data_IF_206569825691
#
_entry.id   IF_206569825691
#
_cell.length_a   1.000
_cell.length_b   1.000
_cell.length_c   1.000
_cell.angle_alpha   90.00
_cell.angle_beta   90.00
_cell.angle_gamma   90.00
#
_symmetry.space_group_name_H-M   'P 1'
#
loop_
_entity.id
_entity.type
_entity.pdbx_description
1 polymer ?
#
# COMPACT_ATOMS: atom_id res chain seq x y z
N UNK A 1 50.87 -39.75 -33.50
CA UNK A 1 49.63 -38.88 -33.54
C UNK A 1 48.64 -38.57 -31.98
N UNK A 2 48.56 -37.88 -30.93
CA UNK A 2 47.63 -38.11 -29.81
C UNK A 2 46.81 -36.66 -30.49
N UNK A 3 45.73 -36.45 -31.06
CA UNK A 3 45.02 -35.26 -30.99
C UNK A 3 44.01 -35.02 -29.62
N UNK A 4 44.85 -33.87 -29.25
CA UNK A 4 43.36 -33.34 -27.97
C UNK A 4 42.30 -32.21 -28.33
N UNK A 5 41.20 -32.82 -28.15
CA UNK A 5 40.12 -32.33 -27.93
C UNK A 5 39.99 -30.97 -27.15
N UNK A 6 39.96 -29.96 -27.53
CA UNK A 6 39.74 -29.46 -26.85
C UNK A 6 38.03 -28.94 -26.96
N UNK A 7 37.35 -29.39 -25.83
CA UNK A 7 36.33 -28.93 -25.36
C UNK A 7 35.60 -27.47 -24.89
N UNK A 8 35.60 -26.30 -25.92
CA UNK A 8 35.13 -25.01 -25.18
C UNK A 8 33.89 -25.02 -24.60
N UNK A 9 33.54 -25.22 -23.57
CA UNK A 9 32.19 -24.78 -22.68
C UNK A 9 31.94 -23.26 -22.82
N UNK A 10 30.89 -23.19 -23.50
CA UNK A 10 29.87 -22.07 -24.18
C UNK A 10 29.38 -21.89 -22.53
N UNK A 11 29.36 -20.73 -22.21
CA UNK A 11 28.93 -20.10 -20.34
C UNK A 11 27.73 -19.38 -21.19
N UNK A 12 26.24 -19.80 -21.61
CA UNK A 12 25.23 -18.90 -21.54
C UNK A 12 24.79 -18.10 -20.56
N UNK A 13 25.00 -16.62 -20.46
CA UNK A 13 24.57 -16.15 -19.09
C UNK A 13 23.29 -16.01 -19.38
N UNK A 14 22.18 -16.49 -17.98
CA UNK A 14 21.32 -16.33 -18.07
C UNK A 14 20.65 -14.70 -17.52
N UNK A 15 20.12 -13.51 -18.34
CA UNK A 15 19.63 -12.58 -17.33
C UNK A 15 18.77 -13.02 -16.36
N UNK A 16 18.39 -12.76 -15.38
CA UNK A 16 17.56 -13.21 -14.32
C UNK A 16 17.09 -11.35 -14.12
N UNK A 17 15.89 -10.91 -14.25
CA UNK A 17 15.15 -9.54 -14.51
C UNK A 17 14.76 -9.63 -12.88
N UNK A 18 16.11 -9.10 -11.45
CA UNK A 18 15.29 -8.87 -10.45
C UNK A 18 13.90 -8.09 -10.24
N UNK A 19 13.09 -7.67 -9.79
CA UNK A 19 12.20 -6.70 -9.50
C UNK A 19 12.86 -5.62 -9.11
N UNK A 20 12.66 -4.04 -9.22
CA UNK A 20 12.81 -2.86 -9.08
C UNK A 20 11.58 -2.46 -8.21
N UNK A 21 12.48 -1.98 -7.03
CA UNK A 21 11.12 -1.23 -6.21
C UNK A 21 11.40 0.11 -6.03
N UNK A 22 10.22 0.30 -7.58
CA UNK A 22 10.12 1.96 -7.38
C UNK A 22 9.76 3.23 -5.63
N UNK A 23 8.91 2.16 -5.33
CA UNK A 23 8.85 2.62 -3.83
C UNK A 23 8.76 1.61 -2.66
N UNK A 24 8.83 1.52 -1.73
CA UNK A 24 8.90 0.65 -0.54
C UNK A 24 8.63 1.56 0.86
N UNK A 25 8.07 0.68 1.55
CA UNK A 25 7.93 1.34 3.33
C UNK A 25 7.21 0.70 3.72
N UNK A 26 7.95 0.30 5.16
CA UNK A 26 7.44 -0.87 6.08
C UNK A 26 6.89 -0.48 7.26
N UNK A 27 6.27 0.99 6.95
CA UNK A 27 6.26 2.18 7.96
C UNK A 27 6.88 1.63 9.72
N UNK A 28 7.69 1.03 9.45
CA UNK A 28 8.54 1.13 11.34
C UNK A 28 9.12 2.35 11.73
N UNK A 29 8.82 3.15 10.60
CA UNK A 29 9.48 5.04 11.36
C UNK A 29 8.52 5.84 11.24
N UNK A 30 7.14 5.00 10.90
CA UNK A 30 5.84 5.63 10.92
C UNK A 30 5.78 5.94 9.19
N UNK A 31 4.71 6.90 8.60
CA UNK A 31 4.28 7.18 7.55
C UNK A 31 5.13 8.26 6.97
N UNK A 32 5.85 7.93 5.49
CA UNK A 32 6.68 8.69 5.25
C UNK A 32 6.81 9.80 4.87
N UNK A 33 7.24 11.53 5.27
CA UNK A 33 6.75 12.46 5.56
C UNK A 33 6.53 13.20 4.09
N UNK A 34 6.97 12.07 2.92
CA UNK A 34 6.52 12.29 1.34
C UNK A 34 5.30 12.14 0.69
N UNK A 35 4.40 11.39 1.83
CA UNK A 35 3.40 10.68 1.23
C UNK A 35 2.13 12.30 1.66
N UNK A 36 0.86 12.40 1.19
CA UNK A 36 0.20 13.22 1.44
C UNK A 36 -0.90 12.58 2.54
N UNK A 37 -1.51 13.00 3.08
CA UNK A 37 -2.92 12.35 4.02
C UNK A 37 -3.72 13.82 3.71
N UNK A 38 -4.90 13.15 3.24
CA UNK A 38 -6.13 14.25 3.15
C UNK A 38 -7.45 13.87 3.82
N UNK A 39 -7.36 14.49 4.63
CA UNK A 39 -8.97 14.28 5.56
C UNK A 39 -9.75 14.99 4.87
N UNK A 40 -10.96 14.25 4.04
CA UNK A 40 -12.17 14.43 2.82
C UNK A 40 -13.12 14.97 4.04
N UNK A 41 -13.57 13.43 4.99
CA UNK A 41 -14.88 13.95 5.34
C UNK A 41 -14.72 14.69 6.41
N UNK A 42 -13.33 14.89 7.32
CA UNK A 42 -13.24 15.95 8.57
C UNK A 42 -14.80 15.23 9.45
N UNK A 43 -14.99 14.09 9.36
CA UNK A 43 -15.34 12.95 10.59
C UNK A 43 -14.87 13.00 11.97
N UNK A 44 -15.20 13.44 13.06
CA UNK A 44 -14.53 13.27 14.32
C UNK A 44 -14.63 11.77 15.00
N UNK A 45 -13.24 11.16 15.29
CA UNK A 45 -12.99 9.98 15.61
C UNK A 45 -14.15 9.61 16.85
N UNK A 46 -14.66 8.28 17.31
CA UNK A 46 -15.61 7.88 18.24
C UNK A 46 -14.01 8.10 19.28
N UNK A 47 -15.01 8.80 20.76
CA UNK A 47 -13.64 8.51 21.88
C UNK A 47 -13.27 7.00 22.21
N UNK A 48 -13.39 5.92 22.01
CA UNK A 48 -12.80 5.24 21.79
C UNK A 48 -11.91 4.62 21.04
N UNK A 49 -11.81 5.42 19.72
CA UNK A 49 -10.72 5.52 18.67
C UNK A 49 -10.04 7.05 18.99
N UNK A 50 -9.34 7.88 19.95
CA UNK A 50 -9.62 9.17 20.41
C UNK A 50 -7.74 9.05 19.84
N UNK A 51 -6.74 7.96 19.52
CA UNK A 51 -5.92 7.81 19.24
C UNK A 51 -5.27 8.28 17.69
N UNK A 52 -6.44 8.02 16.79
CA UNK A 52 -6.74 8.59 15.56
C UNK A 52 -6.83 9.96 14.79
N UNK A 53 -5.74 10.93 15.39
CA UNK A 53 -5.74 12.25 15.05
C UNK A 53 -5.63 13.00 13.69
N UNK A 54 -5.56 11.96 12.85
CA UNK A 54 -4.89 12.58 11.50
C UNK A 54 -5.87 11.51 10.94
N UNK A 55 -6.45 11.52 9.35
CA UNK A 55 -7.16 10.68 8.16
C UNK A 55 -6.25 9.34 8.69
N UNK A 56 -4.74 9.44 8.20
CA UNK A 56 -4.09 7.88 8.59
C UNK A 56 -3.25 8.86 9.62
N UNK A 57 -2.97 7.66 10.22
CA UNK A 57 -1.74 7.60 11.13
C UNK A 57 -0.74 6.30 11.34
N UNK A 58 0.60 6.46 11.35
CA UNK A 58 1.81 5.68 12.21
C UNK A 58 1.15 5.26 13.42
N UNK A 59 0.75 3.74 13.30
CA UNK A 59 1.07 3.55 14.74
C UNK A 59 1.27 1.70 15.30
N UNK A 60 1.28 1.30 16.72
CA UNK A 60 1.88 0.31 16.68
C UNK A 60 0.60 -1.18 16.15
N UNK A 61 0.99 -2.11 15.39
CA UNK A 61 0.12 -3.15 15.76
C UNK A 61 -0.28 -3.79 16.78
N UNK A 62 -1.88 -3.69 16.94
CA UNK A 62 -2.51 -3.97 18.12
C UNK A 62 -2.33 -5.23 18.82
N UNK A 63 -1.72 -6.28 17.69
CA UNK A 63 -1.51 -7.76 18.03
C UNK A 63 -0.19 -8.15 17.62
N UNK A 64 0.71 -6.82 17.74
CA UNK A 64 2.33 -7.46 17.60
C UNK A 64 2.88 -5.49 17.89
N UNK A 65 3.05 -5.28 19.23
CA UNK A 65 3.98 -4.36 19.41
C UNK A 65 5.35 -3.99 19.08
N UNK A 66 5.66 -4.83 18.62
CA UNK A 66 6.92 -4.30 17.51
C UNK A 66 6.88 -4.02 16.65
N UNK A 67 6.04 -4.22 15.74
CA UNK A 67 5.26 -4.15 14.38
C UNK A 67 4.41 -2.57 14.67
N UNK A 68 4.78 -1.86 13.32
CA UNK A 68 4.13 -0.45 12.70
C UNK A 68 3.75 -0.41 11.78
N UNK A 69 2.13 -0.04 11.82
CA UNK A 69 1.73 0.44 10.44
C UNK A 69 0.89 1.21 10.06
N UNK A 70 0.44 1.60 8.84
CA UNK A 70 -0.21 2.85 8.50
C UNK A 70 -1.56 2.39 8.87
N UNK A 71 -2.55 3.02 9.60
CA UNK A 71 -3.95 3.18 9.78
C UNK A 71 -4.83 4.30 9.65
N UNK A 72 -5.97 3.88 9.56
CA UNK A 72 -7.07 4.88 9.14
C UNK A 72 -8.34 4.23 9.89
N UNK A 73 -9.25 4.82 10.54
CA UNK A 73 -10.37 4.55 10.97
C UNK A 73 -11.72 4.81 10.88
N UNK A 74 -12.87 3.92 10.65
CA UNK A 74 -14.18 4.35 10.08
C UNK A 74 -14.93 4.78 11.01
N UNK A 75 -15.07 4.70 12.35
CA UNK A 75 -15.35 5.07 13.59
C UNK A 75 -15.19 6.05 14.47
N UNK A 76 -17.00 6.38 13.87
CA UNK A 76 -16.79 7.96 14.29
C UNK A 76 -18.04 8.02 15.32
N UNK A 77 -17.63 9.20 16.03
CA UNK A 77 -18.66 10.08 16.77
C UNK A 77 -20.20 10.37 16.33
N UNK A 78 -20.23 10.54 15.05
CA UNK A 78 -21.47 10.56 14.31
C UNK A 78 -21.48 9.33 13.34
N UNK A 79 -22.22 8.19 13.12
CA UNK A 79 -21.94 7.48 12.16
C UNK A 79 -22.05 8.07 10.55
N UNK A 80 -21.01 8.10 9.96
CA UNK A 80 -20.85 8.38 8.34
C UNK A 80 -20.19 7.40 7.83
N UNK A 81 -19.85 8.19 6.58
CA UNK A 81 -19.03 6.75 5.28
C UNK A 81 -17.47 7.73 5.57
N UNK A 82 -16.25 6.80 5.55
CA UNK A 82 -15.25 7.32 5.47
C UNK A 82 -14.89 7.59 4.41
N UNK A 83 -13.96 9.01 4.49
CA UNK A 83 -13.03 9.96 2.70
C UNK A 83 -11.83 9.61 3.31
N UNK A 84 -10.51 9.51 3.35
CA UNK A 84 -9.23 9.26 3.98
C UNK A 84 -8.42 8.55 3.40
N UNK A 85 -7.83 9.94 2.86
CA UNK A 85 -6.60 9.15 1.81
C UNK A 85 -5.51 9.43 2.03
N UNK A 86 -4.59 8.12 1.62
CA UNK A 86 -3.12 8.43 2.22
C UNK A 86 -2.52 8.00 0.75
N UNK A 87 -1.71 9.61 0.29
CA UNK A 87 -1.44 9.56 -1.02
C UNK A 87 0.42 9.59 -1.55
N UNK A 88 0.75 8.22 -1.97
CA UNK A 88 2.06 8.02 -2.29
C UNK A 88 2.41 9.78 -3.16
N UNK A 89 4.16 9.51 -2.81
CA UNK A 89 4.61 10.16 -4.10
C UNK A 89 4.72 10.28 -5.30
N UNK A 90 4.57 10.92 -6.14
CA UNK A 90 4.80 10.55 -7.89
C UNK A 90 5.56 9.42 -7.85
N UNK A 91 5.38 8.53 -8.63
CA UNK A 91 5.72 7.50 -9.28
C UNK A 91 6.18 7.27 -10.66
N UNK A 92 7.74 7.66 -10.97
CA UNK A 92 8.07 7.41 -12.57
C UNK A 92 8.03 5.80 -12.70
N UNK A 93 6.96 4.97 -13.37
CA UNK A 93 6.74 3.70 -13.42
C UNK A 93 7.84 3.12 -14.89
N UNK A 94 8.23 1.92 -14.74
CA UNK A 94 8.53 1.10 -16.11
C UNK A 94 7.82 2.12 -17.08
N UNK A 95 8.33 0.70 -18.14
CA UNK A 95 7.24 0.88 -19.66
C UNK A 95 6.18 -0.76 -19.47
N UNK A 96 6.72 -1.21 -18.65
CA UNK A 96 5.71 -2.61 -18.49
C UNK A 96 5.56 -3.08 -17.09
N UNK A 97 5.05 -3.98 -16.71
CA UNK A 97 4.94 -4.48 -15.56
C UNK A 97 4.92 -3.89 -14.42
N UNK A 98 4.04 -2.82 -14.35
CA UNK A 98 4.32 -1.70 -12.66
C UNK A 98 3.06 -2.39 -11.73
N UNK A 99 3.35 -3.10 -10.49
CA UNK A 99 2.29 -2.97 -9.98
C UNK A 99 2.33 -2.93 -8.42
N UNK A 100 1.36 -2.77 -8.10
CA UNK A 100 2.14 -2.27 -6.07
C UNK A 100 1.55 -3.32 -5.44
N UNK A 101 2.04 -3.85 -4.30
CA UNK A 101 1.31 -4.88 -3.40
C UNK A 101 1.55 -4.35 -2.14
N UNK A 102 0.69 -4.96 -1.32
CA UNK A 102 0.40 -4.35 -0.07
C UNK A 102 -0.05 -5.41 1.15
N UNK A 103 0.11 -5.23 2.76
CA UNK A 103 -0.58 -6.00 3.40
C UNK A 103 -1.45 -4.90 4.22
N UNK A 104 -3.04 -5.95 4.01
CA UNK A 104 -4.00 -5.08 4.99
C UNK A 104 -5.00 -5.87 5.63
N UNK A 105 -5.20 -5.43 6.52
CA UNK A 105 -6.48 -6.41 7.31
C UNK A 105 -7.64 -5.16 8.17
N UNK A 106 -8.67 -5.72 8.35
CA UNK A 106 -9.82 -5.01 9.37
C UNK A 106 -9.14 -5.42 10.43
N UNK A 107 -9.34 -4.08 11.86
CA UNK A 107 -9.24 -4.43 12.89
C UNK A 107 -9.99 -5.47 14.00
N UNK A 108 -11.36 -4.90 13.38
CA UNK A 108 -12.71 -5.24 14.16
C UNK A 108 -13.48 -6.11 13.05
N UNK A 109 -13.36 -7.39 13.29
CA UNK A 109 -13.90 -8.73 12.51
C UNK A 109 -15.80 -8.59 12.55
N UNK A 110 -16.11 -7.76 13.52
CA UNK A 110 -17.92 -7.31 13.41
C UNK A 110 -18.00 -6.26 12.62
N UNK A 111 -16.78 -5.75 12.36
CA UNK A 111 -17.30 -4.32 11.21
C UNK A 111 -16.08 -4.22 10.59
N UNK A 112 -15.62 -5.16 9.73
CA UNK A 112 -14.78 -4.90 8.40
C UNK A 112 -15.06 -3.59 7.21
N UNK A 113 -13.90 -2.98 6.99
CA UNK A 113 -13.84 -1.72 6.72
C UNK A 113 -13.80 -2.09 4.95
N UNK A 114 -13.60 -1.08 4.64
CA UNK A 114 -13.46 -1.17 2.89
C UNK A 114 -13.08 -0.13 2.75
N UNK A 115 -11.93 -0.01 1.56
CA UNK A 115 -11.22 1.13 0.72
C UNK A 115 -11.00 0.60 -0.48
N UNK A 116 -10.39 1.66 -1.69
CA UNK A 116 -10.42 1.56 -2.66
C UNK A 116 -8.70 1.85 -3.28
N UNK A 117 -8.33 1.21 -4.01
CA UNK A 117 -6.57 2.00 -4.65
C UNK A 117 -7.07 2.45 -5.55
N UNK A 118 -6.89 3.87 -5.86
CA UNK A 118 -7.05 4.61 -7.02
C UNK A 118 -5.80 5.33 -7.81
N UNK A 119 -5.75 5.39 -8.72
CA UNK A 119 -4.78 6.08 -9.82
C UNK A 119 -4.58 7.56 -10.24
N UNK A 120 -4.10 8.31 -9.53
CA UNK A 120 -4.09 9.83 -10.71
C UNK A 120 -2.45 9.51 -11.98
N UNK A 121 -2.49 10.45 -12.73
CA UNK A 121 -1.60 10.33 -13.95
C UNK A 121 -1.17 11.86 -14.19
N UNK A 122 -1.98 12.86 -12.89
CA UNK A 122 -1.52 14.18 -13.04
C UNK A 122 -1.12 14.76 -12.04
N UNK A 123 -2.05 15.13 -11.06
CA UNK A 123 -1.34 15.69 -9.79
C UNK A 123 -2.32 15.02 -8.07
N UNK A 124 -1.87 15.12 -7.34
CA UNK A 124 -2.47 14.41 -6.48
C UNK A 124 -3.58 15.32 -5.51
N UNK A 125 -4.27 15.92 -6.39
CA UNK A 125 -5.66 16.36 -5.72
C UNK A 125 -6.88 15.26 -6.03
N UNK A 126 -7.40 15.35 -5.21
CA UNK A 126 -8.67 14.03 -4.85
C UNK A 126 -9.59 13.95 -6.10
N UNK A 127 -10.09 14.92 -6.49
CA UNK A 127 -10.07 14.54 -8.47
C UNK A 127 -9.36 14.28 -9.63
N UNK A 128 -8.26 13.60 -9.33
CA UNK A 128 -7.52 13.46 -10.72
C UNK A 128 -6.87 11.98 -10.33
N UNK A 129 -7.85 11.25 -8.86
CA UNK A 129 -7.94 9.85 -8.50
C UNK A 129 -9.11 9.23 -9.34
N UNK A 130 -9.32 9.28 -10.80
CA UNK A 130 -10.19 9.23 -11.53
C UNK A 130 -10.52 7.30 -11.98
N UNK A 131 -9.24 6.70 -11.60
CA UNK A 131 -9.03 5.04 -12.00
C UNK A 131 -9.32 4.65 -10.89
N UNK A 132 -10.01 3.59 -11.05
CA UNK A 132 -10.05 2.99 -9.36
C UNK A 132 -9.46 1.15 -9.84
N UNK A 133 -8.41 0.57 -9.10
CA UNK A 133 -7.34 -0.35 -9.61
C UNK A 133 -7.11 -1.43 -8.20
N UNK A 134 -8.39 -1.12 -6.98
CA UNK A 134 -9.03 -1.83 -6.27
C UNK A 134 -9.75 -1.40 -5.46
N UNK A 135 -10.61 -2.45 -5.35
CA UNK A 135 -11.91 -2.46 -4.67
C UNK A 135 -12.12 -3.43 -3.91
N UNK A 136 -12.05 -3.26 -2.56
CA UNK A 136 -11.84 -4.29 -1.41
C UNK A 136 -13.36 -4.30 -0.13
N UNK A 137 -14.03 -4.67 -0.69
CA UNK A 137 -15.49 -5.24 0.36
C UNK A 137 -14.90 -6.04 1.69
N UNK A 138 -14.94 -5.22 2.70
CA UNK A 138 -15.26 -6.07 4.06
C UNK A 138 -13.98 -6.98 4.45
N UNK A 139 -12.73 -5.94 3.79
CA UNK A 139 -11.78 -6.56 4.31
C UNK A 139 -10.90 -7.25 5.55
N UNK A 140 -10.43 -8.60 5.42
CA UNK A 140 -10.08 -9.62 6.46
C UNK A 140 -9.45 -8.83 7.81
N UNK A 141 -9.92 -9.99 8.47
CA UNK A 141 -9.26 -9.79 9.76
C UNK A 141 -7.91 -9.80 9.98
N UNK A 142 -7.31 -11.47 9.06
CA UNK A 142 -5.92 -11.60 9.15
C UNK A 142 -4.99 -10.67 8.48
N UNK A 143 -3.81 -10.52 8.53
CA UNK A 143 -3.42 -9.89 7.45
C UNK A 143 -3.04 -10.81 5.90
N UNK A 144 -3.54 -10.33 5.03
CA UNK A 144 -3.69 -10.12 3.80
C UNK A 144 -2.85 -9.64 2.20
N UNK A 145 -1.85 -10.75 2.29
CA UNK A 145 -1.22 -10.04 0.89
C UNK A 145 -2.38 -9.25 -0.83
N UNK A 146 -2.41 -8.49 -0.83
CA UNK A 146 -2.96 -7.78 -2.17
C UNK A 146 -1.77 -7.36 -2.94
N UNK A 147 -2.42 -6.99 -4.18
CA UNK A 147 -1.70 -6.80 -5.60
C UNK A 147 -2.22 -6.30 -6.69
N UNK A 148 -1.91 -4.96 -7.21
CA UNK A 148 -3.03 -4.71 -8.31
C UNK A 148 -2.08 -3.93 -9.41
N UNK A 149 -2.32 -4.43 -10.20
CA UNK A 149 -1.53 -4.17 -11.71
C UNK A 149 -2.01 -2.35 -11.90
N UNK A 150 -0.91 -1.64 -12.56
CA UNK A 150 -0.72 -0.27 -12.48
C UNK A 150 -0.26 -0.07 -14.19
N UNK A 151 -0.22 -1.03 -14.88
CA UNK A 151 0.09 -0.86 -16.02
C UNK A 151 -1.24 -1.00 -17.14
#
# INVERSE_FOLDING_TARGET
>A
MKLIFTCCLFFLSVEIFAQSYILDTDFQLGIPTNYSIVDNDFNAPNIQVSNFTSAWIGTVDPEDSTNKVAAATSYFSLEDTASRWLITPALSLSSFGNFISWKAKSHDPSFPDNYMVLVSTTDNQISSFIDTIGDIEQENFEWTEREVNLS
#
